data_IF_467378828229
#
_entry.id   IF_467378828229
#
_cell.length_a   1.000
_cell.length_b   1.000
_cell.length_c   1.000
_cell.angle_alpha   90.00
_cell.angle_beta   90.00
_cell.angle_gamma   90.00
#
_symmetry.space_group_name_H-M   'P 1'
#
loop_
_entity.id
_entity.type
_entity.pdbx_description
1 polymer ?
#
# COMPACT_ATOMS: atom_id res chain seq x y z
N UNK A 1 -11.26 18.21 26.67
CA UNK A 1 -11.99 17.83 28.15
C UNK A 1 -11.87 16.13 28.92
N UNK A 2 -12.59 15.48 27.93
CA UNK A 2 -12.66 14.02 28.68
C UNK A 2 -11.29 13.04 28.58
N UNK A 3 -10.79 13.60 27.12
CA UNK A 3 -9.10 13.06 26.81
C UNK A 3 -8.23 13.56 27.63
N UNK A 4 -8.58 15.12 27.72
CA UNK A 4 -7.19 15.79 28.71
C UNK A 4 -7.35 15.20 29.88
N UNK A 5 -8.39 15.12 30.67
CA UNK A 5 -8.53 14.42 31.64
C UNK A 5 -7.95 13.18 31.94
N UNK A 6 -8.00 12.24 31.15
CA UNK A 6 -7.78 10.86 31.10
C UNK A 6 -6.22 11.03 31.22
N UNK A 7 -5.40 12.02 30.18
CA UNK A 7 -4.41 11.18 29.71
C UNK A 7 -3.57 12.57 30.24
N UNK A 8 -3.82 13.36 31.11
CA UNK A 8 -2.85 13.90 31.66
C UNK A 8 -2.43 15.10 31.11
N UNK A 9 -2.87 15.53 29.77
CA UNK A 9 -2.12 16.50 28.84
C UNK A 9 -2.61 17.79 29.27
N UNK A 10 -0.97 18.41 29.18
CA UNK A 10 -1.29 19.88 29.44
C UNK A 10 -2.42 20.80 28.47
N UNK A 11 -3.00 21.75 28.98
CA UNK A 11 -4.65 22.34 28.18
C UNK A 11 -4.03 22.87 26.75
N UNK A 12 -2.42 23.62 27.04
CA UNK A 12 -1.90 24.11 25.87
C UNK A 12 -1.80 22.81 24.68
N UNK A 13 -0.93 22.10 24.84
CA UNK A 13 -0.53 20.93 24.03
C UNK A 13 -1.78 20.51 23.46
N UNK A 14 -2.87 20.06 24.73
CA UNK A 14 -4.32 19.51 23.95
C UNK A 14 -4.70 20.47 22.69
N UNK A 15 -4.79 21.88 22.89
CA UNK A 15 -5.67 22.54 22.17
C UNK A 15 -4.55 22.80 20.33
N UNK A 16 -3.60 22.76 20.55
CA UNK A 16 -2.65 22.63 19.88
C UNK A 16 -2.51 21.50 19.06
N UNK A 17 -3.25 20.03 19.28
CA UNK A 17 -3.23 18.71 18.77
C UNK A 17 -4.17 19.13 18.29
N UNK A 18 -5.37 19.39 18.93
CA UNK A 18 -7.00 19.12 18.15
C UNK A 18 -6.89 20.33 17.50
N UNK A 19 -6.52 21.61 16.99
CA UNK A 19 -6.46 22.36 15.87
C UNK A 19 -6.01 21.59 14.60
N UNK A 20 -4.52 20.91 15.17
CA UNK A 20 -3.93 19.97 14.12
C UNK A 20 -4.53 18.98 13.63
N UNK A 21 -5.06 18.13 14.00
CA UNK A 21 -6.05 16.89 14.19
C UNK A 21 -7.20 17.19 12.96
N UNK A 22 -8.11 18.29 13.80
CA UNK A 22 -9.05 19.10 12.99
C UNK A 22 -8.87 19.61 11.95
N UNK A 23 -7.95 20.13 11.36
CA UNK A 23 -7.34 20.03 9.92
C UNK A 23 -6.56 19.33 9.17
N UNK A 24 -5.69 18.21 9.83
CA UNK A 24 -5.41 16.60 9.18
C UNK A 24 -6.55 16.21 8.52
N UNK A 25 -7.58 15.84 9.23
CA UNK A 25 -8.55 15.21 8.95
C UNK A 25 -9.65 15.81 8.40
N UNK A 26 -9.77 16.88 8.27
CA UNK A 26 -11.20 17.64 7.62
C UNK A 26 -12.03 17.49 8.24
N UNK A 27 -11.80 17.46 9.85
CA UNK A 27 -13.04 17.14 10.96
C UNK A 27 -14.22 18.36 11.41
N UNK A 28 -13.88 19.91 10.67
CA UNK A 28 -14.13 21.17 10.76
C UNK A 28 -15.86 20.71 10.26
N UNK A 29 -16.32 20.26 9.44
CA UNK A 29 -17.88 20.50 9.14
C UNK A 29 -19.01 19.15 9.82
N UNK A 30 -17.61 18.63 10.93
CA UNK A 30 -18.20 17.60 11.61
C UNK A 30 -18.03 17.73 13.05
N UNK A 31 -17.41 18.66 13.63
CA UNK A 31 -17.61 19.21 14.96
C UNK A 31 -18.40 19.11 15.58
N UNK A 32 -19.78 19.83 14.71
CA UNK A 32 -21.11 19.95 15.28
C UNK A 32 -22.15 19.31 15.18
N UNK A 33 -21.94 17.61 14.21
CA UNK A 33 -22.75 16.68 13.71
C UNK A 33 -23.12 15.84 15.06
N UNK A 34 -24.00 14.98 15.24
CA UNK A 34 -24.27 14.04 16.07
C UNK A 34 -23.49 12.72 15.60
N UNK A 35 -23.10 11.94 16.64
CA UNK A 35 -22.03 10.66 16.54
C UNK A 35 -22.72 9.83 15.61
N UNK A 36 -23.98 9.81 15.67
CA UNK A 36 -25.37 8.85 15.40
C UNK A 36 -25.34 9.03 13.68
N UNK A 37 -24.81 10.44 13.03
CA UNK A 37 -25.19 11.11 11.91
C UNK A 37 -24.12 10.87 11.08
N UNK A 38 -22.82 10.50 11.65
CA UNK A 38 -21.08 10.20 11.14
C UNK A 38 -21.63 9.29 9.98
N UNK A 39 -21.14 9.13 8.66
CA UNK A 39 -20.97 8.07 8.31
C UNK A 39 -19.59 7.30 8.76
N UNK A 40 -19.26 5.56 8.47
CA UNK A 40 -18.17 4.85 8.82
C UNK A 40 -17.05 5.64 8.92
N UNK A 41 -16.25 6.32 7.70
CA UNK A 41 -15.51 7.05 6.90
C UNK A 41 -15.61 8.33 8.18
N UNK A 42 -16.43 9.17 8.33
CA UNK A 42 -16.41 10.83 9.04
C UNK A 42 -15.93 10.34 10.51
N UNK A 43 -16.84 8.52 11.22
CA UNK A 43 -16.62 8.66 12.30
C UNK A 43 -15.23 7.90 12.48
N UNK A 44 -14.92 7.23 11.79
CA UNK A 44 -13.16 6.37 11.80
C UNK A 44 -11.98 7.60 11.77
N UNK A 45 -12.15 8.60 11.40
CA UNK A 45 -11.61 10.04 11.16
C UNK A 45 -11.92 10.85 12.48
N UNK A 46 -12.73 10.39 12.81
CA UNK A 46 -13.04 11.44 14.23
C UNK A 46 -12.46 10.24 15.79
N UNK A 47 -12.53 9.01 15.67
CA UNK A 47 -11.83 7.86 16.77
C UNK A 47 -10.44 8.22 16.22
N UNK A 48 -9.84 8.44 14.99
CA UNK A 48 -8.49 8.22 14.55
C UNK A 48 -8.13 9.61 15.75
N UNK A 49 -8.36 10.63 15.48
CA UNK A 49 -8.23 12.18 15.85
C UNK A 49 -8.38 12.41 17.32
N UNK A 50 -8.66 11.01 17.99
CA UNK A 50 -9.45 11.27 19.44
C UNK A 50 -8.69 10.49 20.53
N UNK A 51 -7.72 9.25 19.44
CA UNK A 51 -6.89 8.90 19.95
C UNK A 51 -5.57 9.02 20.29
N UNK A 52 -5.63 10.49 19.16
CA UNK A 52 -4.47 10.91 18.97
C UNK A 52 -3.70 11.80 19.63
N UNK A 53 -4.68 12.38 20.26
CA UNK A 53 -4.62 14.00 21.28
C UNK A 53 -3.59 14.00 21.96
N UNK A 54 -3.35 12.54 22.65
CA UNK A 54 -2.16 12.70 23.64
C UNK A 54 -0.59 12.35 23.49
N UNK A 55 -0.91 12.44 21.97
CA UNK A 55 0.63 12.37 21.05
C UNK A 55 1.24 11.00 21.60
N UNK A 56 0.86 9.40 21.17
CA UNK A 56 1.20 8.46 22.25
C UNK A 56 3.06 7.79 20.56
N UNK A 57 3.72 7.77 21.56
CA UNK A 57 5.04 7.22 20.94
C UNK A 57 4.93 5.98 20.23
N UNK A 58 3.41 4.93 20.45
CA UNK A 58 3.37 3.98 19.75
C UNK A 58 1.82 3.81 19.22
N UNK A 59 1.88 3.77 18.20
CA UNK A 59 0.75 3.47 17.53
C UNK A 59 0.37 1.94 17.27
N UNK A 60 -1.43 1.33 17.67
CA UNK A 60 -1.41 0.35 17.21
C UNK A 60 -2.59 0.38 16.23
N UNK A 61 -3.21 -0.08 15.18
CA UNK A 61 -3.97 0.37 14.29
C UNK A 61 -4.53 -1.13 13.09
N UNK A 62 -5.52 -1.60 13.76
CA UNK A 62 -6.26 -2.74 13.43
C UNK A 62 -7.19 -2.36 12.03
N UNK A 63 -6.41 -3.04 10.81
CA UNK A 63 -7.35 -2.36 9.79
C UNK A 63 -7.65 -1.46 9.94
N UNK A 64 -7.28 -0.47 9.25
CA UNK A 64 -7.91 1.23 10.06
C UNK A 64 -8.60 2.18 8.55
N UNK A 65 -8.77 1.03 7.72
CA UNK A 65 -8.95 1.43 6.07
C UNK A 65 -10.30 0.47 6.50
N UNK A 66 -10.55 -0.92 6.65
CA UNK A 66 -11.61 -1.46 6.30
C UNK A 66 -13.15 -1.28 6.37
N UNK A 67 -13.65 -1.29 5.34
CA UNK A 67 -15.16 -0.69 5.00
C UNK A 67 -15.49 0.82 4.62
N UNK A 68 -13.93 1.08 4.25
CA UNK A 68 -14.59 2.80 3.63
C UNK A 68 -13.85 2.66 2.17
N UNK A 69 -14.90 3.93 1.63
CA UNK A 69 -14.91 4.16 0.07
C UNK A 69 -12.94 4.57 -0.21
N UNK A 70 -12.45 4.60 -1.34
CA UNK A 70 -11.42 4.81 -2.08
C UNK A 70 -10.92 6.27 -1.06
N UNK A 71 -11.83 7.54 -1.26
CA UNK A 71 -11.38 8.34 -0.82
C UNK A 71 -11.07 8.49 0.23
N UNK A 72 -12.24 7.64 1.44
CA UNK A 72 -11.67 7.51 2.79
C UNK A 72 -10.41 7.06 2.77
N UNK A 73 -10.13 5.88 2.48
CA UNK A 73 -8.97 5.58 2.59
C UNK A 73 -7.82 5.66 2.26
N UNK A 74 -7.75 6.78 1.29
CA UNK A 74 -6.59 7.70 0.85
C UNK A 74 -6.58 8.59 2.26
N UNK A 75 -7.22 9.21 2.62
CA UNK A 75 -7.08 10.21 3.50
C UNK A 75 -6.68 9.66 4.83
N UNK A 76 -7.23 8.58 4.99
CA UNK A 76 -6.50 7.69 6.33
C UNK A 76 -4.96 7.62 6.01
N UNK A 77 -4.92 7.02 4.83
CA UNK A 77 -3.08 6.75 4.75
C UNK A 77 -2.74 7.78 5.24
N UNK A 78 -2.49 9.34 4.00
CA UNK A 78 -2.30 10.45 4.44
C UNK A 78 -1.77 11.00 5.35
N UNK A 79 -2.85 10.53 6.15
CA UNK A 79 -3.03 11.37 7.57
C UNK A 79 -2.04 10.23 8.30
N UNK A 80 -2.04 8.93 8.45
CA UNK A 80 -1.15 7.82 9.02
C UNK A 80 0.49 8.45 9.07
N UNK A 81 0.51 8.53 7.27
CA UNK A 81 2.30 8.79 7.06
C UNK A 81 2.75 9.87 7.52
N UNK A 82 1.47 11.72 7.31
CA UNK A 82 1.55 12.74 7.75
C UNK A 82 1.89 12.54 9.50
N UNK A 83 1.21 11.84 9.98
CA UNK A 83 1.26 11.86 11.70
C UNK A 83 2.78 11.13 12.34
N UNK A 84 2.97 9.95 11.41
CA UNK A 84 4.11 9.50 11.67
C UNK A 84 5.20 10.45 11.12
N UNK A 85 5.36 11.48 10.40
CA UNK A 85 6.77 12.42 9.59
C UNK A 85 6.22 13.28 10.77
N UNK A 86 5.59 13.75 11.33
CA UNK A 86 5.65 15.15 12.13
C UNK A 86 6.28 14.51 13.59
N UNK A 87 5.66 13.43 14.25
CA UNK A 87 5.56 13.04 15.80
C UNK A 87 6.63 11.90 16.17
N UNK A 88 7.52 11.09 14.73
CA UNK A 88 8.10 10.04 15.14
C UNK A 88 7.57 9.03 15.99
N UNK A 89 6.53 8.74 15.72
CA UNK A 89 5.82 7.61 16.32
C UNK A 89 5.96 6.42 15.40
N UNK A 90 5.75 5.16 16.49
CA UNK A 90 6.26 4.07 15.73
C UNK A 90 4.97 3.60 15.32
N UNK A 91 4.27 3.42 13.95
CA UNK A 91 3.22 2.76 14.10
C UNK A 91 3.07 0.98 13.45
N UNK A 92 2.25 0.54 13.95
CA UNK A 92 1.98 -0.89 13.88
C UNK A 92 0.66 -1.19 13.46
N UNK A 93 0.22 -1.25 12.55
CA UNK A 93 -0.43 -1.39 11.45
C UNK A 93 -0.85 -3.07 11.08
N UNK A 94 -2.07 -3.69 10.95
CA UNK A 94 -2.82 -4.55 10.26
C UNK A 94 -3.28 -4.31 9.04
N UNK A 95 -3.43 -4.68 8.43
CA UNK A 95 -4.02 -4.64 6.95
C UNK A 95 -4.34 -5.78 5.94
N UNK A 96 -4.72 -5.82 5.03
CA UNK A 96 -5.30 -6.93 4.10
C UNK A 96 -5.25 -6.43 3.30
N UNK A 97 -5.59 -5.04 3.31
CA UNK A 97 -5.24 -4.28 1.54
C UNK A 97 -3.81 -4.05 1.37
N UNK A 98 -3.23 -4.35 0.68
CA UNK A 98 -1.64 -4.10 -0.52
C UNK A 98 -1.38 -2.55 -0.49
N UNK A 99 -2.54 -1.79 -0.84
CA UNK A 99 -2.72 -0.34 -0.86
C UNK A 99 -1.86 0.25 0.45
N UNK A 100 -3.00 0.11 1.41
CA UNK A 100 -1.92 0.47 2.88
C UNK A 100 -0.73 0.12 3.03
N UNK A 101 -0.22 -1.08 2.72
CA UNK A 101 1.00 -2.02 3.18
C UNK A 101 1.92 -0.90 2.15
N UNK A 102 1.73 -0.73 0.96
CA UNK A 102 2.73 -0.39 0.01
C UNK A 102 2.47 1.35 0.69
N UNK A 103 1.91 1.86 0.90
CA UNK A 103 1.77 3.55 0.99
C UNK A 103 2.28 3.69 2.61
N UNK A 104 1.92 2.66 3.41
CA UNK A 104 2.76 3.34 4.57
C UNK A 104 3.88 2.92 5.47
N UNK A 105 4.12 0.95 4.98
CA UNK A 105 4.84 0.25 5.88
C UNK A 105 6.89 0.28 4.95
N UNK A 106 7.49 0.59 5.64
CA UNK A 106 9.08 0.25 5.19
C UNK A 106 9.49 -0.97 5.58
N UNK A 107 8.95 -1.58 6.59
CA UNK A 107 8.50 -2.70 6.86
C UNK A 107 8.00 -4.07 7.36
N UNK A 108 7.48 -5.04 6.72
CA UNK A 108 6.53 -5.70 6.78
C UNK A 108 7.21 -7.45 7.72
N UNK A 109 5.98 -7.29 8.15
CA UNK A 109 5.85 -9.27 9.18
C UNK A 109 4.58 -9.80 8.33
N UNK A 110 4.90 -10.94 7.92
CA UNK A 110 4.01 -11.88 7.47
C UNK A 110 4.23 -12.92 8.25
N UNK A 111 2.54 -13.65 8.39
CA UNK A 111 2.28 -13.90 9.64
C UNK A 111 1.05 -15.17 8.82
N UNK A 112 1.20 -16.39 8.60
CA UNK A 112 0.32 -17.44 8.02
C UNK A 112 0.66 -18.45 9.32
N UNK A 113 -1.11 -19.05 9.45
CA UNK A 113 -0.93 -20.42 10.63
C UNK A 113 -0.49 -20.12 12.10
N UNK A 114 -0.36 -18.48 12.34
CA UNK A 114 0.29 -17.96 13.66
C UNK A 114 2.17 -18.38 13.94
N UNK A 115 2.72 -18.06 12.34
CA UNK A 115 4.35 -18.70 12.12
C UNK A 115 4.51 -17.17 11.42
N UNK A 116 5.60 -16.78 11.84
CA UNK A 116 6.39 -15.93 11.01
C UNK A 116 6.97 -16.19 9.77
N UNK A 117 6.74 -15.67 8.13
CA UNK A 117 6.70 -16.06 7.64
C UNK A 117 8.22 -15.44 6.79
N UNK A 118 7.88 -14.21 7.14
CA UNK A 118 9.00 -12.55 6.54
C UNK A 118 8.85 -11.94 7.48
N UNK A 119 10.09 -11.17 7.89
CA UNK A 119 10.44 -10.31 8.81
C UNK A 119 11.64 -9.27 7.82
N UNK A 120 10.80 -8.19 7.43
CA UNK A 120 11.86 -7.20 6.58
C UNK A 120 11.28 -5.91 5.92
N UNK A 121 12.39 -5.63 5.17
CA UNK A 121 11.44 -4.26 3.87
C UNK A 121 10.76 -4.97 2.95
N UNK A 122 9.97 -4.77 2.52
CA UNK A 122 9.18 -4.25 1.63
C UNK A 122 9.91 -4.78 0.17
N UNK A 123 10.33 -4.12 0.13
CA UNK A 123 11.18 -4.10 -1.57
C UNK A 123 11.94 -5.15 -1.51
N UNK A 124 12.73 -5.69 -0.46
CA UNK A 124 13.54 -6.67 -0.03
C UNK A 124 12.18 -7.97 -0.79
N UNK A 125 11.48 -7.89 -0.17
CA UNK A 125 10.79 -9.10 -0.24
C UNK A 125 10.09 -9.09 -1.80
N UNK A 126 10.22 -7.91 -2.35
CA UNK A 126 9.96 -8.03 -3.93
C UNK A 126 10.52 -8.62 -5.05
N UNK A 127 12.05 -7.91 -4.23
CA UNK A 127 12.81 -8.72 -5.28
C UNK A 127 13.45 -9.98 -4.83
N UNK A 128 13.07 -10.38 -3.56
CA UNK A 128 13.74 -12.02 -3.42
C UNK A 128 12.44 -13.09 -4.25
N UNK A 129 11.40 -12.27 -3.94
CA UNK A 129 10.40 -13.55 -4.25
C UNK A 129 9.41 -13.27 -5.93
N UNK A 130 9.94 -12.33 -6.79
CA UNK A 130 9.89 -11.88 -7.95
C UNK A 130 11.12 -11.40 -8.58
N UNK A 131 12.28 -12.34 -8.81
CA UNK A 131 13.10 -11.83 -9.60
C UNK A 131 13.09 -11.40 -10.98
N UNK A 132 11.96 -11.01 -11.49
CA UNK A 132 11.60 -10.52 -12.50
C UNK A 132 10.68 -9.05 -13.03
N UNK A 133 10.61 -8.44 -13.54
CA UNK A 133 10.01 -7.33 -14.18
C UNK A 133 8.39 -7.81 -14.71
N UNK A 134 7.76 -6.66 -15.09
CA UNK A 134 6.50 -6.91 -16.24
C UNK A 134 6.99 -5.69 -17.25
N UNK A 135 7.45 -6.12 -18.44
CA UNK A 135 6.94 -5.40 -19.42
C UNK A 135 5.66 -5.59 -19.93
N UNK A 136 5.07 -4.63 -20.23
CA UNK A 136 3.65 -4.33 -20.56
C UNK A 136 3.59 -3.81 -22.23
N UNK A 137 3.23 -4.12 -23.50
CA UNK A 137 3.41 -4.07 -24.72
C UNK A 137 2.18 -3.66 -25.00
N UNK A 138 2.06 -2.24 -25.76
CA UNK A 138 0.56 -2.34 -27.07
C UNK A 138 1.17 -2.24 -28.12
N UNK A 139 0.85 -3.30 -28.55
CA UNK A 139 0.95 -3.33 -30.09
C UNK A 139 0.04 -2.56 -31.18
N UNK A 140 0.78 -2.74 -32.32
CA UNK A 140 0.13 -1.82 -33.43
C UNK A 140 -0.41 -2.77 -34.06
N UNK A 141 -0.47 -3.94 -34.23
CA UNK A 141 -1.09 -5.02 -34.47
C UNK A 141 -0.94 -6.72 -34.52
N UNK A 142 -1.48 -7.53 -34.12
CA UNK A 142 -1.04 -8.83 -33.51
C UNK A 142 0.31 -9.17 -34.05
N UNK A 143 0.40 -9.81 -32.78
CA UNK A 143 1.94 -10.50 -33.27
C UNK A 143 2.40 -12.13 -32.56
N UNK A 144 2.78 -12.74 -33.19
CA UNK A 144 3.19 -14.59 -33.04
C UNK A 144 3.18 -14.64 -31.69
N UNK A 145 3.25 -15.31 -30.90
CA UNK A 145 3.27 -16.07 -29.62
C UNK A 145 4.48 -16.18 -29.34
N UNK A 146 5.48 -16.63 -30.46
CA UNK A 146 6.53 -17.22 -30.62
C UNK A 146 7.79 -16.24 -30.73
N UNK A 147 7.51 -15.00 -31.04
CA UNK A 147 8.40 -13.52 -31.23
C UNK A 147 8.19 -12.96 -29.99
N UNK A 148 7.63 -13.27 -29.26
CA UNK A 148 6.86 -12.53 -27.51
C UNK A 148 7.81 -13.74 -26.89
N UNK A 149 7.96 -14.63 -26.96
CA UNK A 149 8.62 -15.42 -26.49
C UNK A 149 10.03 -15.50 -26.17
N UNK A 150 10.51 -14.83 -26.67
CA UNK A 150 11.74 -14.62 -26.80
C UNK A 150 12.60 -13.73 -26.64
N UNK A 151 11.65 -12.78 -26.37
CA UNK A 151 11.56 -11.59 -24.68
C UNK A 151 11.89 -12.09 -24.00
N UNK A 152 10.64 -13.04 -23.26
CA UNK A 152 10.13 -13.19 -21.98
C UNK A 152 8.85 -14.18 -21.77
N UNK A 153 9.00 -14.38 -20.51
CA UNK A 153 7.77 -15.45 -20.58
C UNK A 153 6.60 -14.79 -20.56
N UNK A 154 5.46 -15.39 -21.73
CA UNK A 154 4.24 -14.05 -21.85
C UNK A 154 3.32 -14.84 -20.65
N UNK A 155 2.51 -13.66 -19.98
CA UNK A 155 2.07 -13.76 -19.25
C UNK A 155 0.53 -13.30 -18.94
N UNK A 156 0.49 -12.32 -20.02
CA UNK A 156 -1.39 -12.02 -20.70
C UNK A 156 -0.82 -11.72 -21.95
N UNK A 157 -1.77 -12.22 -23.00
CA UNK A 157 -2.10 -11.56 -24.60
C UNK A 157 -3.50 -11.45 -24.24
N UNK A 158 -3.80 -9.89 -24.75
CA UNK A 158 -5.26 -10.21 -25.44
C UNK A 158 -5.16 -8.91 -26.54
N UNK A 159 -5.04 -9.62 -27.50
CA UNK A 159 -4.79 -9.12 -28.94
C UNK A 159 -4.11 -8.28 -28.88
N UNK A 160 -4.00 -6.94 -28.60
CA UNK A 160 -3.25 -5.72 -28.95
C UNK A 160 -2.32 -5.61 -27.57
N UNK A 161 -2.76 -6.05 -26.40
CA UNK A 161 -2.25 -5.74 -24.82
C UNK A 161 -1.45 -7.48 -24.59
N UNK A 162 0.02 -6.85 -24.31
CA UNK A 162 0.57 -8.56 -23.78
C UNK A 162 1.23 -7.79 -22.61
N UNK A 163 1.72 -9.12 -21.89
CA UNK A 163 2.63 -8.90 -20.58
C UNK A 163 3.43 -9.75 -20.65
N UNK A 164 4.89 -9.46 -20.44
CA UNK A 164 5.51 -10.27 -20.55
C UNK A 164 6.44 -10.82 -19.38
N UNK A 165 6.66 -11.60 -18.84
CA UNK A 165 7.67 -11.55 -17.29
C UNK A 165 9.04 -11.66 -17.83
N UNK A 166 9.89 -10.62 -17.35
CA UNK A 166 11.70 -10.86 -17.64
C UNK A 166 12.46 -10.27 -16.59
N UNK A 167 13.59 -10.94 -17.03
CA UNK A 167 14.39 -11.33 -15.64
C UNK A 167 14.85 -9.90 -15.28
N UNK A 168 14.96 -9.19 -14.51
CA UNK A 168 15.26 -7.77 -13.65
C UNK A 168 16.55 -7.91 -14.19
N UNK A 169 17.64 -8.31 -14.53
CA UNK A 169 18.94 -8.06 -14.93
C UNK A 169 18.82 -7.54 -16.58
N UNK A 170 17.82 -8.43 -17.30
CA UNK A 170 17.70 -8.10 -18.36
C UNK A 170 16.72 -7.45 -19.51
N UNK A 171 15.84 -6.70 -18.62
CA UNK A 171 14.82 -5.88 -18.57
C UNK A 171 15.07 -4.65 -19.34
N UNK A 172 16.76 -4.34 -19.68
CA UNK A 172 16.71 -2.95 -20.66
C UNK A 172 16.92 -3.47 -22.00
N UNK A 173 17.24 -4.80 -22.06
CA UNK A 173 18.07 -5.84 -23.67
C UNK A 173 16.26 -6.46 -24.22
N UNK A 174 15.74 -6.66 -23.21
CA UNK A 174 14.06 -6.91 -23.78
C UNK A 174 13.02 -5.88 -24.14
N UNK A 175 13.45 -4.77 -23.33
CA UNK A 175 12.82 -3.55 -24.08
C UNK A 175 13.14 -2.93 -25.43
N UNK A 176 14.23 -2.92 -25.21
CA UNK A 176 15.10 -3.11 -26.47
C UNK A 176 14.94 -3.44 -27.49
N UNK A 177 15.00 -4.72 -27.73
CA UNK A 177 14.50 -5.67 -28.41
C UNK A 177 13.03 -5.82 -28.76
N UNK A 178 12.33 -5.13 -27.86
CA UNK A 178 10.77 -5.35 -28.12
C UNK A 178 10.94 -3.96 -29.19
N UNK A 179 10.69 -3.11 -28.88
CA UNK A 179 10.84 -1.66 -29.86
C UNK A 179 11.86 -1.98 -31.05
N UNK A 180 13.07 -2.89 -31.16
CA UNK A 180 13.16 -2.86 -32.95
C UNK A 180 13.06 -4.01 -33.34
N UNK A 181 12.40 -4.64 -32.98
CA UNK A 181 11.86 -6.24 -33.41
C UNK A 181 9.84 -6.22 -34.11
N UNK A 182 9.27 -5.47 -33.22
CA UNK A 182 8.23 -5.90 -32.67
C UNK A 182 7.17 -4.10 -33.42
N UNK A 183 6.41 -4.23 -33.58
CA UNK A 183 5.30 -3.49 -33.95
C UNK A 183 4.59 -2.68 -32.73
N UNK A 184 5.30 -2.13 -31.74
CA UNK A 184 5.40 -1.56 -30.58
C UNK A 184 4.74 -0.16 -30.87
N UNK A 185 3.08 0.16 -30.14
CA UNK A 185 2.77 1.24 -30.35
C UNK A 185 3.49 2.34 -28.86
N UNK A 186 3.11 1.81 -27.73
CA UNK A 186 3.46 1.65 -26.43
C UNK A 186 4.33 0.73 -25.73
N UNK A 187 4.88 1.50 -24.34
CA UNK A 187 5.98 -0.21 -23.60
C UNK A 187 5.85 0.66 -22.27
N UNK A 188 5.77 -0.09 -20.93
CA UNK A 188 6.05 0.22 -20.25
C UNK A 188 6.44 -0.88 -19.13
N UNK A 189 7.76 -0.90 -18.16
CA UNK A 189 7.88 -1.64 -17.66
C UNK A 189 7.83 -1.71 -16.30
N UNK A 190 7.10 -2.68 -15.56
CA UNK A 190 6.38 -2.12 -13.94
C UNK A 190 6.94 -3.41 -13.48
N UNK A 191 7.00 -2.91 -11.93
CA UNK A 191 7.30 -4.16 -10.87
C UNK A 191 6.10 -4.98 -10.56
N UNK A 192 6.04 -6.43 -10.02
CA UNK A 192 5.03 -7.21 -10.08
C UNK A 192 4.26 -6.58 -9.17
N UNK A 193 2.21 -6.99 -8.89
CA UNK A 193 1.59 -6.18 -8.16
C UNK A 193 2.39 -6.81 -7.09
N UNK A 194 2.08 -6.42 -5.59
CA UNK A 194 2.85 -6.94 -4.17
C UNK A 194 1.71 -7.51 -3.77
N UNK A 195 0.60 -7.81 -4.42
CA UNK A 195 -0.65 -9.08 -4.12
C UNK A 195 -0.46 -10.42 -4.39
N UNK A 196 0.39 -10.11 -5.64
CA UNK A 196 1.00 -11.41 -6.69
C UNK A 196 2.03 -11.94 -5.50
N UNK A 197 2.80 -11.17 -5.16
CA UNK A 197 4.11 -10.97 -4.12
C UNK A 197 3.72 -11.95 -3.31
N UNK A 198 3.03 -11.30 -2.22
CA UNK A 198 2.13 -11.78 -1.15
C UNK A 198 1.95 -13.40 -1.04
N UNK A 199 0.85 -13.46 -2.38
CA UNK A 199 0.01 -14.34 -2.39
C UNK A 199 1.48 -15.53 -2.93
N UNK A 200 2.46 -15.74 -3.70
CA UNK A 200 3.56 -16.34 -3.76
C UNK A 200 4.34 -16.97 -2.63
N UNK A 201 4.50 -16.00 -1.57
CA UNK A 201 4.93 -15.96 -0.39
C UNK A 201 3.99 -17.40 0.79
N UNK A 202 2.86 -17.18 0.35
CA UNK A 202 2.29 -18.25 1.03
C UNK A 202 2.25 -18.96 0.71
N UNK A 203 2.48 -19.71 -1.08
CA UNK A 203 2.32 -20.69 -1.54
C UNK A 203 4.11 -21.14 -1.51
N UNK A 204 4.81 -20.56 -1.02
CA UNK A 204 5.83 -21.23 -0.88
C UNK A 204 6.08 -21.74 0.87
N UNK A 205 5.50 -21.22 1.64
CA UNK A 205 5.80 -20.81 2.94
C UNK A 205 4.73 -22.67 3.78
N UNK A 206 4.10 -22.69 2.24
CA UNK A 206 3.23 -24.24 2.77
C UNK A 206 4.04 -25.28 2.85
N UNK A 207 5.25 -25.14 1.77
CA UNK A 207 6.04 -26.74 1.39
C UNK A 207 7.27 -26.56 2.49
N UNK A 208 7.20 -25.90 3.31
CA UNK A 208 8.15 -26.15 4.86
C UNK A 208 7.66 -26.78 5.81
N UNK A 209 6.41 -27.00 5.67
CA UNK A 209 5.90 -27.77 7.03
C UNK A 209 5.80 -29.03 7.24
#
# INVERSE_FOLDING_TARGET
>A
MVNEAIHGVPERQFRETLEEMVALLDLEPLLTKQVRKLSLGERMRCELAASLLHRPKVLFLDEPTIGLDVTAQAAIRDFIHAYNQRYGATVLLTSHYVADVTALASRILVIEHGKLMYDGDLQALVEQTAPYKLLRLTLERPVDEADLAKLGKVQSSDGLQVTLRVPRGGTKDAAAAALSSLPVADISVEEPPVEEIIREVFRHGGDHA
#
